data_IF_238759283237
#
_entry.id   IF_238759283237
#
_cell.length_a   1.000
_cell.length_b   1.000
_cell.length_c   1.000
_cell.angle_alpha   90.00
_cell.angle_beta   90.00
_cell.angle_gamma   90.00
#
_symmetry.space_group_name_H-M   'P 1'
#
loop_
_entity.id
_entity.type
_entity.pdbx_description
1 polymer ?
#
# COMPACT_ATOMS: atom_id res chain seq x y z
N UNK A 1 -16.75 -2.09 13.59
CA UNK A 1 -17.77 -2.18 12.62
C UNK A 1 -17.05 -3.15 11.34
N UNK A 2 -16.71 -4.57 11.77
CA UNK A 2 -16.53 -5.20 11.00
C UNK A 2 -17.87 -5.57 9.99
N UNK A 3 -18.15 -5.05 9.47
CA UNK A 3 -19.06 -5.99 8.34
C UNK A 3 -18.58 -6.89 7.81
N UNK A 4 -18.90 -8.31 7.85
CA UNK A 4 -18.43 -9.40 7.60
C UNK A 4 -19.49 -9.33 6.24
N UNK A 5 -18.49 -8.99 5.16
CA UNK A 5 -18.78 -9.40 3.90
C UNK A 5 -19.74 -11.00 3.56
N UNK A 6 -20.82 -11.35 4.02
CA UNK A 6 -21.15 -12.90 3.51
C UNK A 6 -22.08 -12.56 2.73
N UNK A 7 -22.37 -14.05 1.15
CA UNK A 7 -23.48 -14.22 0.84
C UNK A 7 -23.08 -13.03 -0.43
N UNK A 8 -24.09 -12.51 -0.93
CA UNK A 8 -23.80 -11.91 -2.21
C UNK A 8 -23.04 -11.03 -2.40
N UNK A 9 -22.41 -10.49 -1.07
CA UNK A 9 -21.56 -9.37 -0.58
C UNK A 9 -19.78 -10.28 -0.83
N UNK A 10 -20.00 -11.39 -0.46
CA UNK A 10 -18.54 -12.18 -0.55
C UNK A 10 -17.49 -11.48 -1.46
N UNK A 11 -18.12 -11.24 -2.83
CA UNK A 11 -17.56 -10.98 -4.09
C UNK A 11 -16.60 -9.32 -3.52
N UNK A 12 -16.85 -8.61 -2.69
CA UNK A 12 -16.69 -7.55 -2.34
C UNK A 12 -15.18 -7.76 -1.26
N UNK A 13 -15.13 -8.84 -0.76
CA UNK A 13 -13.78 -9.15 0.39
C UNK A 13 -12.53 -9.62 -0.69
N UNK A 14 -12.79 -10.31 -1.85
CA UNK A 14 -11.77 -10.42 -2.54
C UNK A 14 -11.59 -9.31 -3.46
N UNK A 15 -9.76 -8.99 -3.89
CA UNK A 15 -9.47 -8.46 -4.81
C UNK A 15 -9.78 -8.60 -6.42
N UNK A 16 -10.68 -7.52 -6.75
CA UNK A 16 -11.25 -7.83 -8.16
C UNK A 16 -9.81 -7.64 -9.05
N UNK A 17 -9.11 -7.10 -8.98
CA UNK A 17 -7.75 -7.01 -9.93
C UNK A 17 -6.67 -7.66 -9.55
N UNK A 18 -6.43 -8.34 -8.64
CA UNK A 18 -5.55 -9.64 -8.67
C UNK A 18 -5.84 -10.88 -10.04
N UNK A 19 -5.10 -11.20 -11.10
CA UNK A 19 -5.05 -11.97 -12.07
C UNK A 19 -4.99 -13.53 -11.26
N UNK A 20 -4.31 -13.86 -10.37
CA UNK A 20 -3.66 -15.01 -9.73
C UNK A 20 -3.43 -14.63 -8.58
N UNK A 21 -3.27 -15.79 -7.41
CA UNK A 21 -2.68 -15.55 -5.77
C UNK A 21 -1.28 -16.43 -6.33
N UNK A 22 -0.48 -15.09 -5.53
CA UNK A 22 0.68 -15.15 -5.68
C UNK A 22 1.24 -16.72 -4.59
N UNK A 23 1.25 -17.85 -4.97
CA UNK A 23 2.00 -18.88 -4.41
C UNK A 23 3.52 -18.04 -4.00
N UNK A 24 3.38 -18.46 -2.52
CA UNK A 24 4.94 -18.10 -1.68
C UNK A 24 4.96 -19.04 -0.22
N UNK A 25 6.05 -19.18 0.04
CA UNK A 25 6.88 -19.64 1.38
C UNK A 25 6.25 -18.70 2.46
N UNK A 26 6.16 -19.04 3.57
CA UNK A 26 6.19 -17.59 4.45
C UNK A 26 7.20 -16.76 4.94
N UNK A 27 7.23 -16.01 4.89
CA UNK A 27 8.38 -14.84 5.36
C UNK A 27 8.65 -14.54 6.67
N UNK A 28 9.47 -14.69 6.91
CA UNK A 28 10.89 -14.76 7.99
C UNK A 28 12.14 -13.11 7.99
N UNK A 29 11.41 -12.12 8.22
CA UNK A 29 11.96 -10.87 7.99
C UNK A 29 12.21 -9.78 9.41
N UNK A 30 13.27 -9.21 9.34
CA UNK A 30 13.81 -8.20 9.95
C UNK A 30 13.76 -6.53 9.63
N UNK A 31 13.37 -5.86 9.63
CA UNK A 31 13.26 -4.61 9.23
C UNK A 31 13.72 -3.16 10.14
N UNK A 32 13.84 -2.17 9.27
CA UNK A 32 14.10 -1.08 10.44
C UNK A 32 12.56 -0.47 10.02
N UNK A 33 12.10 -0.44 8.91
CA UNK A 33 11.04 0.60 8.61
C UNK A 33 10.02 -0.84 7.72
N UNK A 34 8.61 -0.40 8.51
CA UNK A 34 7.61 -1.65 7.98
C UNK A 34 6.59 -0.84 7.98
N UNK A 35 5.91 -0.83 6.41
CA UNK A 35 4.62 0.23 6.08
C UNK A 35 3.58 -1.12 5.83
N UNK A 36 2.37 -0.98 6.66
CA UNK A 36 1.05 -1.58 6.73
C UNK A 36 0.29 -1.08 5.46
N UNK A 37 0.11 -0.93 4.64
CA UNK A 37 -0.24 -0.39 3.43
C UNK A 37 0.64 0.31 2.21
N UNK A 38 0.33 -0.39 0.73
CA UNK A 38 1.11 0.31 -0.03
C UNK A 38 0.29 1.55 -1.08
N UNK A 39 -0.23 2.39 -0.16
CA UNK A 39 -0.77 4.00 -0.73
C UNK A 39 0.19 5.20 -1.12
N UNK A 40 -0.35 5.71 -1.53
CA UNK A 40 0.65 7.23 -1.21
C UNK A 40 1.17 7.35 -0.02
N UNK A 41 0.91 7.16 1.03
CA UNK A 41 1.57 7.66 2.34
C UNK A 41 2.56 6.25 2.76
N UNK A 42 2.70 5.05 2.04
CA UNK A 42 3.73 4.48 2.15
C UNK A 42 5.10 4.62 1.18
N UNK A 43 4.61 4.87 -0.10
CA UNK A 43 5.01 5.31 -1.11
C UNK A 43 6.07 6.62 -1.03
N UNK A 44 5.38 7.72 -0.34
CA UNK A 44 5.94 9.06 -0.37
C UNK A 44 7.39 8.76 1.09
N UNK A 45 6.72 7.98 1.89
CA UNK A 45 7.71 8.44 3.12
C UNK A 45 8.92 6.94 2.47
N UNK A 46 8.69 6.07 2.24
CA UNK A 46 9.73 5.00 1.37
C UNK A 46 10.16 5.68 1.08
N UNK A 47 10.09 6.41 -0.23
CA UNK A 47 10.65 7.55 -1.36
C UNK A 47 11.78 8.09 -0.42
N UNK A 48 11.00 9.31 0.45
CA UNK A 48 11.85 9.85 1.26
C UNK A 48 13.09 9.32 2.20
N UNK A 49 12.53 8.23 2.91
CA UNK A 49 13.46 7.04 3.29
C UNK A 49 14.82 7.01 2.70
N UNK A 50 14.59 6.14 1.53
CA UNK A 50 15.74 5.54 0.55
C UNK A 50 16.28 7.01 0.01
N UNK A 51 16.11 7.96 0.13
CA UNK A 51 16.81 9.18 -0.42
C UNK A 51 17.65 9.52 1.01
N UNK A 52 17.25 9.42 1.98
CA UNK A 52 18.54 8.94 3.05
C UNK A 52 18.98 8.13 3.46
N UNK A 53 19.22 7.29 2.31
CA UNK A 53 19.91 6.02 2.99
C UNK A 53 19.36 5.09 3.97
N UNK A 54 18.09 4.96 4.11
CA UNK A 54 17.17 3.76 4.76
C UNK A 54 16.87 2.77 3.31
N UNK A 55 17.44 1.65 3.64
CA UNK A 55 17.50 0.65 2.76
C UNK A 55 16.64 -0.42 3.81
N UNK A 56 16.38 -0.57 4.88
CA UNK A 56 15.78 -1.35 5.55
C UNK A 56 14.69 -1.75 5.95
N UNK A 57 13.58 -1.38 4.67
CA UNK A 57 11.96 -1.21 4.48
C UNK A 57 11.74 -2.22 3.67
N UNK A 58 10.13 -2.62 4.51
CA UNK A 58 9.24 -3.95 4.02
C UNK A 58 7.97 -2.93 4.47
N UNK A 59 7.25 -3.09 2.75
CA UNK A 59 5.99 -2.76 2.57
C UNK A 59 5.22 -4.02 2.82
N UNK A 60 3.66 -4.00 3.23
CA UNK A 60 2.89 -5.25 3.05
C UNK A 60 1.68 -4.59 2.93
N UNK A 61 1.14 -4.98 1.65
CA UNK A 61 -0.10 -4.39 1.07
C UNK A 61 -0.93 -6.03 0.38
N UNK A 62 -2.17 -5.00 0.83
CA UNK A 62 -3.39 -6.39 0.59
C UNK A 62 -3.61 -6.55 -1.10
N UNK A 63 -3.83 -5.40 -1.63
CA UNK A 63 -3.76 -5.21 -2.99
C UNK A 63 -2.72 -6.09 -3.77
N UNK A 64 -2.75 -6.36 -5.03
CA UNK A 64 -2.31 -7.14 -5.59
C UNK A 64 -0.88 -6.33 -6.47
N UNK A 65 -1.30 -5.17 -6.32
CA UNK A 65 0.33 -3.83 -6.34
C UNK A 65 -0.43 -2.38 -5.48
N UNK A 66 0.81 -1.20 -5.62
CA UNK A 66 0.50 -0.28 -5.31
C UNK A 66 -0.75 0.63 -5.32
N UNK A 67 -0.30 2.07 -4.69
CA UNK A 67 -1.40 2.87 -5.51
C UNK A 67 -2.73 3.52 -4.25
N UNK A 68 -2.68 2.11 -3.05
CA UNK A 68 -4.02 2.15 -2.15
C UNK A 68 -5.16 2.63 -3.01
N UNK A 69 -5.77 3.86 -2.69
CA UNK A 69 -7.41 4.18 -2.87
C UNK A 69 -7.39 3.96 -4.23
N UNK A 70 -6.56 4.57 -5.19
CA UNK A 70 -6.41 4.68 -6.80
C UNK A 70 -6.57 3.23 -7.24
N UNK A 71 -5.77 2.48 -6.46
CA UNK A 71 -5.73 0.82 -6.81
C UNK A 71 -7.03 0.20 -6.67
N UNK A 72 -7.30 0.63 -5.46
CA UNK A 72 -9.20 -0.04 -5.23
C UNK A 72 -10.40 0.10 -5.86
N UNK A 73 -10.27 1.79 -6.10
CA UNK A 73 -11.34 2.72 -7.03
C UNK A 73 -10.92 2.62 -8.48
N UNK A 74 -11.77 1.67 -9.40
CA UNK A 74 -11.33 1.98 -10.80
C UNK A 74 -12.59 1.82 -11.49
N UNK A 75 -13.86 2.46 -10.96
CA UNK A 75 -15.09 3.23 -11.75
C UNK A 75 -14.70 4.20 -12.63
N UNK A 76 -15.79 3.83 -13.52
CA UNK A 76 -16.01 5.12 -14.83
C UNK A 76 -15.89 6.51 -14.11
N UNK A 77 -15.34 7.27 -14.37
CA UNK A 77 -15.55 8.84 -13.83
C UNK A 77 -14.99 9.00 -12.67
N UNK A 78 -13.89 7.75 -12.15
CA UNK A 78 -13.01 8.33 -10.79
C UNK A 78 -12.21 9.10 -10.66
N UNK A 79 -12.15 10.11 -10.16
CA UNK A 79 -11.15 11.34 -9.82
C UNK A 79 -10.97 11.92 -9.00
N UNK A 80 -9.98 12.52 -8.82
CA UNK A 80 -9.66 13.60 -7.33
C UNK A 80 -10.48 14.59 -7.49
N UNK A 81 -10.75 15.32 -6.75
CA UNK A 81 -11.41 16.24 -6.55
C UNK A 81 -10.74 17.85 -5.45
N UNK A 82 -9.60 17.32 -5.80
CA UNK A 82 -8.35 17.99 -5.26
C UNK A 82 -7.44 18.56 -6.70
N UNK A 83 -7.11 19.65 -6.84
CA UNK A 83 -6.14 19.83 -7.56
C UNK A 83 -4.87 19.01 -7.92
N UNK A 84 -4.48 18.98 -9.33
CA UNK A 84 -3.21 17.71 -9.35
C UNK A 84 -2.23 18.01 -8.90
N UNK A 85 -2.01 19.54 -8.97
CA UNK A 85 -0.76 19.78 -8.78
C UNK A 85 -0.48 19.86 -6.93
N UNK A 86 -1.62 19.80 -6.01
CA UNK A 86 -1.48 19.58 -4.92
C UNK A 86 -1.40 18.26 -4.14
N UNK A 87 -2.02 17.43 -4.97
CA UNK A 87 -3.05 16.36 -4.53
C UNK A 87 -1.41 15.23 -5.30
N UNK A 88 -0.86 14.75 -6.19
CA UNK A 88 -0.08 14.27 -6.81
C UNK A 88 1.43 14.54 -5.94
N UNK A 89 2.13 13.83 -5.03
CA UNK A 89 3.30 13.50 -4.84
C UNK A 89 4.27 13.69 -5.89
N UNK A 90 5.76 14.16 -5.01
CA UNK A 90 6.97 13.71 -5.98
C UNK A 90 6.89 14.51 -7.19
N UNK A 91 6.23 15.36 -7.65
CA UNK A 91 6.37 15.87 -8.89
C UNK A 91 7.28 16.35 -9.34
N UNK A 92 8.56 16.72 -9.13
CA UNK A 92 9.22 17.34 -9.15
C UNK A 92 10.40 16.50 -9.51
N UNK A 93 10.80 15.31 -8.53
CA UNK A 93 11.63 14.14 -8.64
C UNK A 93 11.38 13.37 -9.12
N UNK A 94 9.89 13.43 -10.12
CA UNK A 94 9.32 12.22 -11.04
C UNK A 94 9.41 13.29 -12.34
N UNK A 95 9.74 14.69 -12.27
CA UNK A 95 9.72 15.32 -13.51
C UNK A 95 8.44 15.10 -14.73
N UNK A 96 7.31 15.01 -13.53
CA UNK A 96 5.65 14.68 -13.97
C UNK A 96 5.39 16.09 -13.97
N UNK A 97 4.31 16.04 -15.07
CA UNK A 97 3.55 17.29 -15.23
C UNK A 97 1.91 16.79 -15.28
N UNK A 98 1.28 16.74 -14.50
CA UNK A 98 -0.45 16.17 -14.44
C UNK A 98 -0.83 16.92 -15.38
N UNK A 99 -1.72 15.82 -16.23
CA UNK A 99 -2.31 15.87 -17.84
C UNK A 99 -3.63 16.91 -17.53
N UNK A 100 -4.54 16.67 -16.17
CA UNK A 100 -5.43 17.87 -16.22
C UNK A 100 -5.87 18.17 -14.48
N UNK A 101 -6.33 19.52 -14.76
CA UNK A 101 -6.82 20.27 -13.54
C UNK A 101 -7.21 19.40 -12.33
N UNK A 102 -7.84 17.95 -12.82
CA UNK A 102 -7.97 17.32 -11.76
C UNK A 102 -7.94 16.37 -12.17
N UNK A 103 -6.77 15.53 -11.84
CA UNK A 103 -6.10 13.55 -12.39
C UNK A 103 -7.21 12.79 -11.76
N UNK A 104 -7.63 12.21 -13.05
CA UNK A 104 -8.17 10.96 -13.14
C UNK A 104 -7.38 9.59 -11.99
N UNK A 105 -8.26 9.08 -12.11
CA UNK A 105 -7.87 7.83 -11.11
C UNK A 105 -6.93 6.68 -11.99
N UNK A 106 -6.84 6.64 -13.37
CA UNK A 106 -5.56 5.69 -13.73
C UNK A 106 -4.63 6.24 -13.94
N UNK A 107 -4.82 8.13 -14.62
CA UNK A 107 -3.83 8.94 -14.08
C UNK A 107 -3.26 8.61 -12.44
N UNK A 108 -3.33 8.73 -11.77
CA UNK A 108 -3.05 8.75 -10.39
C UNK A 108 -2.47 7.46 -10.47
N UNK A 109 -2.97 6.23 -10.10
CA UNK A 109 -2.56 4.98 -10.67
C UNK A 109 -1.00 4.89 -11.07
N UNK A 110 -1.52 5.09 -12.37
CA UNK A 110 0.14 5.50 -13.33
C UNK A 110 1.29 6.11 -12.49
N UNK A 111 0.97 6.97 -12.16
CA UNK A 111 2.10 7.72 -11.04
C UNK A 111 2.35 7.56 -9.65
N UNK A 112 1.58 6.36 -9.05
CA UNK A 112 2.13 5.59 -7.95
C UNK A 112 3.06 4.34 -8.26
N UNK A 113 2.59 3.96 -9.48
CA UNK A 113 3.21 2.63 -9.89
C UNK A 113 4.92 3.36 -10.46
N UNK A 114 5.04 4.58 -11.30
CA UNK A 114 5.79 4.85 -11.43
C UNK A 114 6.86 5.51 -10.24
N UNK A 115 6.34 6.24 -9.33
CA UNK A 115 7.08 6.52 -7.78
C UNK A 115 7.86 5.12 -7.24
N UNK A 116 6.96 3.92 -7.14
CA UNK A 116 7.44 2.54 -6.68
C UNK A 116 8.57 2.46 -7.40
N UNK A 117 8.05 1.89 -9.24
CA UNK A 117 9.14 1.56 -9.90
C UNK A 117 11.04 2.63 -10.29
N UNK A 118 10.52 3.82 -9.52
CA UNK A 118 12.04 4.78 -9.68
C UNK A 118 12.83 4.24 -8.42
N UNK A 119 12.00 4.26 -6.99
CA UNK A 119 12.69 4.32 -5.70
C UNK A 119 12.98 2.56 -5.80
N UNK A 120 12.25 1.51 -6.50
CA UNK A 120 13.06 0.23 -6.38
C UNK A 120 11.86 -0.25 -4.88
N UNK A 121 10.37 0.79 -5.13
CA UNK A 121 9.83 -0.46 -3.62
C UNK A 121 8.77 -1.33 -3.88
N UNK A 122 8.98 -1.92 -5.35
CA UNK A 122 8.33 -3.16 -5.69
C UNK A 122 9.22 -4.13 -5.08
N UNK A 123 10.70 -4.12 -5.00
CA UNK A 123 11.53 -5.33 -4.66
C UNK A 123 11.51 -5.35 -2.92
N UNK A 124 10.73 -4.38 -1.92
CA UNK A 124 10.58 -4.27 -0.63
C UNK A 124 9.12 -4.38 -0.71
N UNK A 125 8.15 -4.66 -1.25
CA UNK A 125 6.78 -5.01 -1.59
C UNK A 125 6.59 -6.42 -0.89
N UNK A 126 5.55 -6.87 -0.52
CA UNK A 126 4.63 -7.69 -0.11
C UNK A 126 2.87 -7.74 -0.82
N UNK A 127 2.42 -7.94 -1.73
CA UNK A 127 1.32 -8.02 -2.06
C UNK A 127 0.45 -9.19 -1.62
N UNK A 128 -0.74 -9.12 -2.08
CA UNK A 128 -1.72 -9.70 -1.56
C UNK A 128 -1.47 -10.58 -0.56
N UNK A 129 -1.26 -9.29 0.50
CA UNK A 129 -1.00 -9.90 2.28
C UNK A 129 -1.46 -8.65 3.33
N UNK A 130 -2.17 -9.59 4.20
CA UNK A 130 -2.80 -8.56 4.79
C UNK A 130 -2.30 -8.98 6.48
N UNK A 131 -2.06 -7.85 7.37
CA UNK A 131 -1.51 -7.64 8.41
C UNK A 131 -2.86 -8.36 9.38
N UNK A 132 -2.77 -9.41 10.01
CA UNK A 132 -3.64 -9.89 10.67
C UNK A 132 -3.20 -9.20 11.93
N UNK A 133 -2.31 -9.27 13.02
CA UNK A 133 -1.52 -8.64 14.07
C UNK A 133 -0.19 -7.91 14.34
N UNK A 134 -0.28 -6.55 14.83
CA UNK A 134 0.97 -6.42 15.30
C UNK A 134 1.02 -6.26 16.90
N UNK A 135 2.28 -6.74 18.03
CA UNK A 135 2.77 -7.27 18.61
C UNK A 135 4.06 -6.06 19.54
N UNK A 136 3.99 -5.39 20.29
CA UNK A 136 5.45 -4.64 20.64
C UNK A 136 5.58 -6.03 21.57
N UNK A 137 6.78 -6.50 21.00
CA UNK A 137 8.27 -7.00 21.95
C UNK A 137 8.81 -6.41 22.77
N UNK A 138 8.59 -5.95 24.08
CA UNK A 138 9.58 -4.65 25.39
C UNK A 138 10.70 -5.51 25.86
N UNK A 139 10.71 -6.66 25.19
CA UNK A 139 12.28 -7.17 25.26
C UNK A 139 13.29 -7.26 24.11
N UNK A 140 12.77 -7.14 23.26
CA UNK A 140 13.56 -6.92 21.81
C UNK A 140 13.50 -5.68 21.52
N UNK A 141 12.91 -4.61 22.00
CA UNK A 141 12.24 -3.59 21.48
C UNK A 141 12.19 -3.06 20.14
N UNK A 142 11.13 -4.20 19.78
CA UNK A 142 10.52 -4.12 18.17
C UNK A 142 9.33 -4.32 18.16
N UNK A 143 8.69 -4.11 17.13
CA UNK A 143 7.53 -4.63 16.40
C UNK A 143 7.39 -6.25 16.01
N UNK A 144 6.84 -6.60 16.29
CA UNK A 144 6.47 -8.29 15.54
C UNK A 144 5.28 -8.22 15.00
N UNK A 145 4.99 -8.81 13.54
CA UNK A 145 3.59 -8.62 12.57
C UNK A 145 3.26 -9.68 12.32
N UNK A 146 1.84 -10.28 11.95
CA UNK A 146 1.77 -11.45 11.71
C UNK A 146 0.69 -10.93 10.45
N UNK A 147 0.86 -11.83 9.43
CA UNK A 147 0.30 -11.84 8.15
C UNK A 147 -0.72 -13.15 7.91
N UNK A 148 -1.97 -13.21 6.93
CA UNK A 148 -2.73 -13.97 6.79
C UNK A 148 -2.12 -14.94 5.98
N UNK A 149 -1.02 -15.38 5.72
CA UNK A 149 -0.16 -16.23 4.76
C UNK A 149 1.05 -16.39 5.50
N UNK A 150 1.02 -16.48 7.05
CA UNK A 150 1.82 -17.37 7.80
C UNK A 150 3.31 -16.25 8.36
N UNK A 151 3.50 -15.31 7.06
CA UNK A 151 4.34 -14.30 7.87
C UNK A 151 4.79 -14.09 9.62
N UNK A 152 5.75 -13.92 9.58
CA UNK A 152 6.48 -13.49 10.87
C UNK A 152 7.55 -12.28 10.70
N UNK A 153 7.24 -11.06 10.33
CA UNK A 153 7.83 -10.00 10.54
C UNK A 153 8.21 -9.06 11.87
N UNK A 154 9.81 -8.72 12.04
CA UNK A 154 9.96 -7.93 13.21
C UNK A 154 10.54 -6.50 12.68
N UNK A 155 10.51 -5.13 13.13
CA UNK A 155 10.43 -4.60 12.76
C UNK A 155 10.76 -3.34 14.03
N UNK A 156 11.65 -2.22 13.75
CA UNK A 156 11.59 -1.24 14.81
C UNK A 156 10.47 0.06 14.68
N UNK A 157 10.32 0.16 13.27
CA UNK A 157 8.96 0.98 13.31
C UNK A 157 7.93 0.62 12.41
N UNK A 158 6.69 0.79 12.85
CA UNK A 158 5.66 0.34 12.08
C UNK A 158 4.88 1.67 11.63
N UNK A 159 4.83 1.85 10.32
CA UNK A 159 4.41 3.21 9.75
C UNK A 159 2.96 2.41 9.25
N UNK A 160 1.48 3.10 10.18
CA UNK A 160 0.15 2.62 9.48
C UNK A 160 -0.45 3.49 8.34
N UNK A 161 0.38 2.86 7.21
CA UNK A 161 -0.11 3.56 5.70
C UNK A 161 -1.51 3.18 5.54
N UNK A 162 -2.35 2.44 5.88
CA UNK A 162 -3.78 1.50 5.53
C UNK A 162 -4.72 2.58 4.87
N UNK A 163 -4.33 4.28 5.08
CA UNK A 163 -6.20 4.51 4.42
C UNK A 163 -7.39 4.69 5.33
N UNK A 164 -8.16 4.62 4.54
CA UNK A 164 -9.21 5.00 4.90
C UNK A 164 -10.52 4.11 3.35
N UNK A 165 -10.43 4.41 2.28
CA UNK A 165 -10.62 4.35 0.93
C UNK A 165 -10.77 2.77 0.20
N UNK A 166 -9.87 1.94 0.67
CA UNK A 166 -9.65 0.65 0.11
C UNK A 166 -11.23 -0.44 0.67
N UNK A 167 -12.24 -0.22 1.62
CA UNK A 167 -13.03 -1.25 1.57
C UNK A 167 -13.94 -0.56 1.45
N UNK A 168 -14.99 -0.81 0.46
CA UNK A 168 -16.60 0.12 0.50
C UNK A 168 -17.57 -0.36 1.68
N UNK A 169 -18.27 1.22 1.73
CA UNK A 169 -19.47 0.82 3.35
C UNK A 169 -20.88 0.81 2.42
N UNK A 170 -21.65 -0.24 2.71
CA UNK A 170 -22.70 -0.48 2.10
C UNK A 170 -23.59 -0.16 3.08
N UNK A 171 -24.64 0.60 2.94
CA UNK A 171 -25.52 1.21 3.59
C UNK A 171 -26.48 -0.03 4.20
#
# INVERSE_FOLDING_TARGET
FTSEFTGELEKYAVDPYAEEPVEREPITDTVECLFIGGGFSALLTSARLRERGVESIRIVERGADVGGTWYWNRYPGVACDVVSYDYLPLLDEMNYVPKNHYSRGDEILEHCQAIANKYDLYDLAVFQTTVTSTTWLASEQMWELKTDRGDVMKARFVICANGTLSKPKLA
#
